data_IF_377631159025
#
_entry.id   IF_377631159025
#
_cell.length_a   1.000
_cell.length_b   1.000
_cell.length_c   1.000
_cell.angle_alpha   90.00
_cell.angle_beta   90.00
_cell.angle_gamma   90.00
#
_symmetry.space_group_name_H-M   'P 1'
#
loop_
_entity.id
_entity.type
_entity.pdbx_description
1 polymer ?
#
# COMPACT_ATOMS: atom_id res chain seq x y z
N UNK A 1 -17.57 -1.00 41.70
CA UNK A 1 -15.66 -0.38 41.22
C UNK A 1 -15.81 -0.62 39.72
N UNK A 2 -15.74 0.33 39.14
CA UNK A 2 -15.19 0.57 37.62
C UNK A 2 -13.65 0.30 37.40
N UNK A 3 -13.50 -0.34 37.06
CA UNK A 3 -12.08 -0.72 36.83
C UNK A 3 -11.54 0.22 35.47
N UNK A 4 -10.86 0.96 36.10
CA UNK A 4 -10.39 1.75 35.00
C UNK A 4 -9.78 0.99 33.90
N UNK A 5 -10.55 0.89 32.82
CA UNK A 5 -9.81 0.10 31.57
C UNK A 5 -8.57 1.44 30.80
N UNK A 6 -7.72 1.26 31.88
CA UNK A 6 -6.58 2.16 31.11
C UNK A 6 -5.57 1.34 30.12
N UNK A 7 -5.94 0.38 29.87
CA UNK A 7 -4.73 -0.19 28.76
C UNK A 7 -4.85 0.50 27.19
N UNK A 8 -3.87 0.89 27.19
CA UNK A 8 -4.07 1.89 25.67
C UNK A 8 -5.07 1.01 24.84
N UNK A 9 -5.67 1.60 23.93
CA UNK A 9 -6.66 1.54 22.76
C UNK A 9 -5.18 0.49 22.00
N UNK A 10 -5.27 -0.34 21.28
CA UNK A 10 -4.26 -1.65 20.50
C UNK A 10 -4.06 -0.33 19.61
N UNK A 11 -2.80 -0.34 19.41
CA UNK A 11 -2.37 0.64 18.25
C UNK A 11 -2.02 -0.42 16.96
N UNK A 12 -2.54 -0.31 15.30
CA UNK A 12 -2.57 -1.49 14.91
C UNK A 12 -1.19 -1.07 14.20
N UNK A 13 -0.81 -0.39 14.51
CA UNK A 13 0.25 0.22 13.58
C UNK A 13 1.34 -0.80 14.34
N UNK A 14 2.49 -0.78 13.29
CA UNK A 14 3.26 -1.71 13.39
C UNK A 14 4.42 -0.38 13.60
N UNK A 15 5.28 -0.88 15.07
CA UNK A 15 6.83 0.41 15.26
C UNK A 15 7.63 0.02 14.09
N UNK A 16 8.26 1.01 13.49
CA UNK A 16 9.74 1.26 13.11
C UNK A 16 10.82 1.86 13.60
N UNK A 17 11.55 0.89 14.77
CA UNK A 17 12.35 2.21 15.73
C UNK A 17 13.20 2.77 15.09
N UNK A 18 14.03 2.32 13.78
CA UNK A 18 15.13 3.24 12.87
C UNK A 18 14.67 3.99 12.27
N UNK A 19 13.51 4.82 12.40
CA UNK A 19 12.69 5.17 11.00
C UNK A 19 13.18 6.85 11.51
N UNK A 20 13.73 7.22 10.84
CA UNK A 20 14.44 8.93 10.37
C UNK A 20 14.21 8.85 8.70
N UNK A 21 14.12 10.40 8.90
CA UNK A 21 13.38 11.09 7.43
C UNK A 21 15.13 11.27 6.98
N UNK A 22 15.33 11.06 5.38
CA UNK A 22 16.61 11.64 5.02
C UNK A 22 16.21 12.84 4.61
N UNK A 23 17.83 13.46 4.30
CA UNK A 23 17.96 15.07 4.64
C UNK A 23 17.24 14.94 3.29
N UNK A 24 17.38 14.45 1.82
CA UNK A 24 17.31 14.59 0.53
C UNK A 24 15.36 14.06 0.77
N UNK A 25 14.39 13.65 1.47
CA UNK A 25 13.17 13.61 1.72
C UNK A 25 12.73 14.10 1.93
N UNK A 26 13.35 15.01 3.49
CA UNK A 26 12.68 16.22 3.90
C UNK A 26 12.96 16.98 3.10
N UNK A 27 13.53 17.09 2.15
CA UNK A 27 13.82 18.82 1.00
C UNK A 27 12.71 18.40 0.05
N UNK A 28 12.47 17.61 -0.30
CA UNK A 28 11.17 16.95 -1.11
C UNK A 28 9.87 17.36 -0.60
N UNK A 29 9.67 17.01 0.56
CA UNK A 29 8.41 16.93 1.23
C UNK A 29 8.61 18.67 1.88
N UNK A 30 9.33 19.48 2.00
CA UNK A 30 9.53 20.48 2.31
C UNK A 30 8.76 21.76 1.03
N UNK A 31 9.21 21.11 -0.29
CA UNK A 31 8.60 21.56 -1.61
C UNK A 31 7.31 20.95 -1.75
N UNK A 32 6.96 19.76 -1.27
CA UNK A 32 5.50 19.39 -1.59
C UNK A 32 4.71 20.41 -0.66
N UNK A 33 4.81 20.75 0.56
CA UNK A 33 4.01 21.78 1.11
C UNK A 33 4.31 22.72 0.85
N UNK A 34 4.83 23.34 0.29
CA UNK A 34 4.59 24.76 -0.63
C UNK A 34 3.53 24.65 -1.78
N UNK A 35 3.09 23.55 -2.04
CA UNK A 35 2.15 23.46 -3.05
C UNK A 35 0.43 23.64 -2.68
N UNK A 36 0.46 23.77 -1.34
CA UNK A 36 -0.77 23.79 -0.43
C UNK A 36 -0.87 25.59 0.27
N UNK A 37 -2.33 26.07 0.02
CA UNK A 37 -2.33 27.12 1.01
C UNK A 37 -2.68 26.75 2.57
N UNK A 38 -2.99 25.37 2.81
CA UNK A 38 -3.09 25.11 3.59
C UNK A 38 -1.98 24.06 4.10
N UNK A 39 -1.69 23.83 5.13
CA UNK A 39 -0.32 22.71 5.82
C UNK A 39 -1.52 21.55 5.50
N UNK A 40 -2.81 21.36 6.17
CA UNK A 40 -3.32 20.09 6.41
C UNK A 40 -3.62 19.41 5.03
N UNK A 41 -3.83 20.27 3.77
CA UNK A 41 -3.99 19.64 2.50
C UNK A 41 -3.00 18.71 1.83
N UNK A 42 -1.68 18.93 2.88
CA UNK A 42 -0.07 18.33 2.11
C UNK A 42 -0.43 17.06 2.61
N UNK A 43 -1.22 16.71 3.36
CA UNK A 43 -1.11 14.95 4.34
C UNK A 43 -0.99 14.30 3.62
N UNK A 44 -1.75 14.05 2.24
CA UNK A 44 -1.49 12.90 1.51
C UNK A 44 -0.27 12.87 0.67
N UNK A 45 0.00 13.58 0.38
CA UNK A 45 1.36 14.13 -0.77
C UNK A 45 2.27 13.58 0.38
N UNK A 46 2.61 14.37 1.32
CA UNK A 46 3.40 14.01 2.36
C UNK A 46 3.41 11.98 2.85
N UNK A 47 2.44 11.61 3.15
CA UNK A 47 1.95 10.16 3.35
C UNK A 47 2.56 9.29 2.12
N UNK A 48 2.24 9.95 0.70
CA UNK A 48 2.56 9.25 0.21
C UNK A 48 4.35 9.49 -0.34
N UNK A 49 4.96 10.29 -0.58
CA UNK A 49 6.26 10.32 -0.75
C UNK A 49 6.98 9.42 0.57
N UNK A 50 6.70 9.41 2.05
CA UNK A 50 7.38 8.44 2.92
C UNK A 50 7.00 6.90 2.74
N UNK A 51 5.76 6.77 2.48
CA UNK A 51 5.49 5.18 1.49
C UNK A 51 6.42 5.18 0.49
N UNK A 52 6.35 5.96 -0.08
CA UNK A 52 7.40 5.33 -1.42
C UNK A 52 8.96 5.19 -1.46
N UNK A 53 9.14 6.03 -0.29
CA UNK A 53 10.99 5.69 0.32
C UNK A 53 11.33 4.62 1.14
N UNK A 54 10.13 4.27 2.40
CA UNK A 54 10.10 3.36 3.40
C UNK A 54 9.63 2.02 2.68
N UNK A 55 8.50 1.67 1.78
CA UNK A 55 7.45 1.02 1.57
C UNK A 55 6.14 0.78 1.87
N UNK A 56 6.06 1.43 3.24
CA UNK A 56 4.92 1.47 4.16
C UNK A 56 5.31 2.93 5.27
N UNK A 57 3.82 2.57 6.15
CA UNK A 57 3.78 3.63 7.45
C UNK A 57 3.86 3.42 8.47
N UNK A 58 4.86 3.29 9.23
CA UNK A 58 5.10 3.11 10.82
C UNK A 58 4.30 4.38 11.70
N UNK A 59 3.89 4.14 13.16
CA UNK A 59 3.76 4.97 13.78
C UNK A 59 4.35 6.07 13.97
N UNK A 60 6.06 5.86 14.01
CA UNK A 60 7.11 6.86 13.75
C UNK A 60 6.40 7.68 12.96
N UNK A 61 6.63 6.99 11.61
CA UNK A 61 5.75 8.31 10.08
C UNK A 61 4.83 8.89 10.26
N UNK A 62 3.99 8.55 11.01
CA UNK A 62 2.52 9.27 11.00
C UNK A 62 2.98 10.00 12.12
N UNK A 63 3.37 9.72 13.50
CA UNK A 63 3.80 11.17 14.62
C UNK A 63 4.30 12.26 13.44
N UNK A 64 5.46 11.66 13.03
CA UNK A 64 6.58 12.64 12.02
C UNK A 64 5.83 13.54 11.15
N UNK A 65 4.71 13.14 10.60
CA UNK A 65 3.85 13.55 9.53
C UNK A 65 2.83 14.48 9.97
N UNK A 66 2.09 14.54 11.79
CA UNK A 66 1.17 14.82 12.29
C UNK A 66 2.42 16.31 12.84
N UNK A 67 3.63 16.02 13.53
CA UNK A 67 4.72 17.38 13.48
C UNK A 67 4.72 17.91 12.70
N UNK A 68 5.16 17.78 11.19
CA UNK A 68 5.87 18.43 10.45
C UNK A 68 4.91 19.14 10.00
N UNK A 69 3.21 18.73 10.01
CA UNK A 69 2.34 19.19 9.55
C UNK A 69 1.44 20.63 10.54
N UNK A 70 2.23 20.56 11.89
CA UNK A 70 1.42 21.03 13.12
C UNK A 70 -0.12 20.59 13.01
N UNK A 71 -0.21 19.32 12.94
CA UNK A 71 -1.74 18.51 13.41
C UNK A 71 -1.30 17.74 14.31
N UNK A 72 -2.64 16.93 14.97
CA UNK A 72 -2.79 16.06 15.36
C UNK A 72 -2.60 14.40 15.60
N UNK A 73 -1.73 14.01 15.82
CA UNK A 73 -1.41 12.23 15.25
C UNK A 73 -2.75 11.60 15.10
N UNK A 74 -3.81 11.93 15.62
CA UNK A 74 -5.01 11.48 15.06
C UNK A 74 -5.63 11.44 13.68
N UNK A 75 -5.53 12.78 13.62
CA UNK A 75 -5.67 13.75 11.78
C UNK A 75 -4.65 12.61 11.08
N UNK A 76 -3.84 12.22 10.88
CA UNK A 76 -3.10 11.15 10.49
C UNK A 76 -3.38 10.26 10.27
N UNK A 77 -3.80 9.58 11.49
CA UNK A 77 -3.91 8.22 11.52
C UNK A 77 -5.47 8.31 11.18
N UNK A 78 -6.24 8.72 10.99
CA UNK A 78 -7.30 8.66 10.18
C UNK A 78 -7.49 8.98 8.94
N UNK A 79 -7.11 9.12 8.09
CA UNK A 79 -6.02 9.07 6.62
C UNK A 79 -5.99 7.77 6.34
N UNK A 80 -4.48 7.55 6.75
CA UNK A 80 -3.91 6.13 6.51
C UNK A 80 -4.75 5.27 6.86
N UNK A 81 -5.70 4.86 7.81
CA UNK A 81 -6.86 4.20 8.26
C UNK A 81 -8.30 4.16 7.03
N UNK A 82 -8.08 5.38 6.53
CA UNK A 82 -9.66 5.37 5.57
C UNK A 82 -8.93 5.39 4.33
N UNK A 83 -8.12 5.84 3.45
CA UNK A 83 -7.63 5.38 2.36
C UNK A 83 -6.79 4.08 2.11
N UNK A 84 -7.68 2.83 1.39
CA UNK A 84 -6.65 1.69 1.89
C UNK A 84 -5.26 1.38 0.99
N UNK A 85 -4.80 2.20 0.02
CA UNK A 85 -3.66 2.72 -0.81
C UNK A 85 -2.73 2.90 0.31
N UNK A 86 -2.82 3.43 1.34
CA UNK A 86 -1.19 3.30 2.79
C UNK A 86 -1.52 2.55 3.05
N UNK A 87 -0.12 1.49 3.24
CA UNK A 87 0.31 0.50 3.96
C UNK A 87 0.63 0.46 5.10
N UNK A 88 0.23 0.16 6.31
CA UNK A 88 0.36 0.24 8.05
C UNK A 88 0.97 -0.99 8.01
N UNK A 89 1.92 -1.76 7.22
CA UNK A 89 2.51 -2.72 7.50
C UNK A 89 3.88 -3.13 6.44
N UNK A 90 4.95 -3.82 6.58
CA UNK A 90 5.66 -3.99 5.45
C UNK A 90 5.44 -5.16 4.81
N UNK A 91 5.65 -4.67 3.82
CA UNK A 91 5.08 -5.11 2.24
C UNK A 91 6.27 -5.35 1.40
N UNK A 92 6.03 -6.30 0.49
CA UNK A 92 6.95 -6.80 -0.43
C UNK A 92 7.91 -5.59 -1.26
N UNK A 93 9.01 -5.71 -1.97
CA UNK A 93 9.23 -4.50 -3.20
C UNK A 93 8.32 -4.25 -4.39
N UNK A 94 7.54 -5.39 -4.60
CA UNK A 94 6.87 -5.65 -5.34
C UNK A 94 5.61 -5.45 -5.48
N UNK A 95 4.24 -4.84 -5.41
CA UNK A 95 3.06 -4.64 -4.97
C UNK A 95 2.13 -5.35 -6.19
N UNK A 96 1.40 -6.41 -6.29
CA UNK A 96 0.83 -6.97 -7.37
C UNK A 96 -0.87 -6.77 -6.89
N UNK A 97 -0.97 -5.95 -7.59
CA UNK A 97 -3.24 -5.14 -7.66
C UNK A 97 -3.67 -6.25 -8.43
N UNK A 98 -4.03 -7.20 -8.24
CA UNK A 98 -5.40 -7.68 -9.12
C UNK A 98 -6.67 -7.82 -8.77
N UNK A 99 -7.51 -6.79 -10.35
CA UNK A 99 -9.06 -6.37 -10.16
C UNK A 99 -9.56 -7.41 -10.00
N UNK A 100 -10.20 -8.00 -8.75
CA UNK A 100 -11.64 -8.76 -9.27
C UNK A 100 -13.19 -8.05 -9.42
N UNK A 101 -13.14 -6.94 -9.78
CA UNK A 101 -14.26 -5.98 -10.06
C UNK A 101 -15.34 -7.07 -11.79
N UNK A 102 -16.34 -6.74 -11.85
CA UNK A 102 -17.56 -7.49 -12.47
C UNK A 102 -16.68 -7.91 -13.94
N UNK A 103 -16.04 -7.10 -14.68
CA UNK A 103 -15.33 -6.93 -16.11
C UNK A 103 -14.27 -8.22 -15.60
N UNK A 104 -13.37 -7.65 -15.18
CA UNK A 104 -11.93 -8.71 -14.58
C UNK A 104 -12.30 -9.95 -14.16
N UNK A 105 -13.41 -10.37 -12.98
CA UNK A 105 -13.87 -11.23 -12.54
C UNK A 105 -14.57 -12.12 -13.86
N UNK A 106 -15.16 -11.81 -14.84
CA UNK A 106 -15.34 -12.86 -15.80
C UNK A 106 -15.15 -13.30 -17.39
N UNK A 107 -13.82 -11.81 -17.15
CA UNK A 107 -11.95 -12.19 -18.09
C UNK A 107 -11.26 -13.62 -17.08
N UNK A 108 -11.66 -14.00 -15.62
CA UNK A 108 -10.60 -14.81 -15.43
C UNK A 108 -9.89 -14.55 -14.25
N UNK A 109 -10.09 -13.50 -13.34
CA UNK A 109 -8.78 -12.30 -12.94
C UNK A 109 -8.96 -13.64 -11.45
N UNK A 110 -10.06 -14.34 -11.15
CA UNK A 110 -9.85 -15.47 -10.22
C UNK A 110 -8.57 -16.44 -10.73
N UNK A 111 -8.66 -16.81 -11.49
CA UNK A 111 -8.00 -18.36 -12.23
C UNK A 111 -6.32 -16.91 -12.14
N UNK A 112 -6.13 -15.94 -12.21
CA UNK A 112 -5.01 -15.03 -12.74
C UNK A 112 -4.03 -14.96 -11.08
N UNK A 113 -5.21 -14.68 -10.48
CA UNK A 113 -4.78 -14.54 -8.87
C UNK A 113 -4.71 -15.93 -8.36
N UNK A 114 -4.83 -16.93 -8.61
CA UNK A 114 -4.58 -18.25 -7.87
C UNK A 114 -3.30 -18.36 -8.93
N UNK A 115 -3.00 -18.42 -10.04
CA UNK A 115 -1.97 -18.52 -10.87
C UNK A 115 -0.53 -18.15 -10.13
N UNK A 116 -1.22 -16.49 -9.59
CA UNK A 116 0.31 -15.90 -9.18
C UNK A 116 0.78 -16.36 -7.88
N UNK A 117 -0.49 -16.80 -7.00
CA UNK A 117 -0.24 -17.40 -5.21
C UNK A 117 0.38 -19.04 -5.54
N UNK A 118 0.24 -19.47 -6.62
CA UNK A 118 1.13 -20.80 -6.70
C UNK A 118 2.74 -20.68 -7.14
N UNK A 119 2.90 -19.62 -8.10
CA UNK A 119 4.06 -19.65 -8.81
C UNK A 119 4.81 -18.52 -7.53
N UNK A 120 4.38 -17.89 -6.52
CA UNK A 120 4.51 -17.03 -5.48
C UNK A 120 4.83 -18.22 -3.91
N UNK A 121 4.17 -19.27 -3.93
CA UNK A 121 3.88 -20.58 -3.22
C UNK A 121 3.05 -19.54 -1.84
N UNK A 122 1.86 -18.66 -2.54
CA UNK A 122 0.95 -17.56 -1.72
C UNK A 122 0.03 -18.76 -1.12
N UNK A 123 -1.00 -18.73 -0.13
CA UNK A 123 -2.33 -18.95 -0.27
C UNK A 123 -3.38 -18.54 -0.67
N UNK A 124 -4.02 -18.88 -2.17
CA UNK A 124 -4.92 -18.27 -3.09
C UNK A 124 -6.06 -18.63 -2.23
N UNK A 125 -6.70 -18.80 -1.38
CA UNK A 125 -7.58 -18.81 -0.42
C UNK A 125 -7.79 -17.27 0.54
N UNK A 126 -6.53 -16.94 0.97
CA UNK A 126 -6.52 -16.06 1.87
C UNK A 126 -6.86 -14.86 1.31
N UNK A 127 -7.81 -14.12 1.86
CA UNK A 127 -8.67 -12.55 2.11
C UNK A 127 -6.95 -11.52 2.71
N UNK A 128 -7.19 -10.57 1.66
CA UNK A 128 -6.42 -9.52 2.20
C UNK A 128 -4.80 -9.70 1.72
N UNK A 129 -3.68 -8.42 1.70
CA UNK A 129 -2.48 -8.81 1.23
C UNK A 129 -1.59 -9.68 1.60
N UNK A 130 -0.58 -10.26 0.92
CA UNK A 130 -0.02 -11.69 1.15
C UNK A 130 1.64 -10.98 0.75
N UNK A 131 2.52 -11.75 1.59
CA UNK A 131 3.85 -11.22 1.62
C UNK A 131 4.75 -12.24 1.30
N UNK A 132 5.01 -12.70 0.24
CA UNK A 132 6.31 -13.83 0.08
C UNK A 132 7.40 -13.65 0.94
N UNK A 133 7.87 -14.64 1.37
CA UNK A 133 9.37 -15.07 2.61
C UNK A 133 10.39 -14.18 2.61
N UNK A 134 10.76 -13.87 1.34
CA UNK A 134 12.05 -13.20 0.89
C UNK A 134 11.34 -11.73 0.85
N UNK A 135 10.14 -11.38 0.81
CA UNK A 135 9.91 -9.68 1.01
C UNK A 135 10.18 -9.14 0.06
N UNK A 136 10.11 -9.43 -1.78
CA UNK A 136 10.02 -9.21 -2.78
C UNK A 136 8.52 -8.89 -3.48
N UNK A 137 7.65 -10.11 -3.40
CA UNK A 137 6.55 -9.73 -3.71
C UNK A 137 5.33 -9.56 -2.69
N UNK A 138 4.58 -8.60 -3.02
CA UNK A 138 2.99 -8.48 -2.26
C UNK A 138 2.16 -9.21 -3.46
N UNK A 139 0.63 -9.70 -2.85
CA UNK A 139 -0.29 -9.93 -4.08
C UNK A 139 -1.38 -9.63 -2.83
N UNK A 140 -2.35 -8.84 -3.30
CA UNK A 140 -3.73 -8.85 -3.16
C UNK A 140 -5.02 -8.76 -4.19
N UNK A 141 -5.96 -8.47 -3.89
CA UNK A 141 -6.91 -8.31 -4.52
C UNK A 141 -7.30 -6.72 -4.57
N UNK A 142 -7.57 -5.70 -5.37
CA UNK A 142 -8.34 -4.94 -5.35
C UNK A 142 -9.56 -4.91 -6.34
N UNK A 143 -10.14 -3.51 -6.25
CA UNK A 143 -11.36 -2.92 -6.76
C UNK A 143 -11.41 -2.66 -8.26
N UNK A 144 -12.51 -2.42 -8.42
CA UNK A 144 -12.07 -1.98 -9.96
C UNK A 144 -10.81 -0.46 -10.49
N UNK A 145 -9.94 -1.02 -11.27
CA UNK A 145 -8.50 -0.39 -11.61
C UNK A 145 -9.16 0.81 -12.83
N UNK A 146 -10.42 0.53 -13.15
CA UNK A 146 -11.37 1.78 -14.35
C UNK A 146 -10.37 1.09 -15.80
N UNK A 147 -9.88 -0.08 -16.11
CA UNK A 147 -9.68 -0.21 -17.23
C UNK A 147 -11.03 -1.77 -17.91
N UNK A 148 -12.12 -1.57 -17.53
CA UNK A 148 -13.15 -2.57 -18.31
C UNK A 148 -12.70 -3.42 -19.46
N UNK A 149 -12.51 -2.45 -20.10
CA UNK A 149 -12.20 -2.90 -21.76
C UNK A 149 -11.41 -3.84 -22.12
N UNK A 150 -9.82 -4.03 -21.33
CA UNK A 150 -8.68 -4.58 -21.52
C UNK A 150 -8.50 -5.65 -20.21
N UNK A 151 -9.98 -6.10 -19.86
CA UNK A 151 -10.08 -6.87 -18.78
C UNK A 151 -9.25 -8.56 -18.84
N UNK A 152 -8.71 -9.44 -18.55
CA UNK A 152 -7.91 -8.88 -16.83
C UNK A 152 -7.06 -7.92 -16.81
N UNK A 153 -7.07 -7.41 -15.62
CA UNK A 153 -6.38 -5.94 -15.57
C UNK A 153 -5.76 -6.13 -14.06
N UNK A 154 -4.34 -5.71 -13.72
CA UNK A 154 -3.59 -5.72 -12.64
C UNK A 154 -2.36 -4.52 -12.45
N UNK A 155 -2.14 -3.90 -11.48
CA UNK A 155 -1.04 -3.14 -11.38
C UNK A 155 -0.07 -3.80 -10.18
N UNK A 156 0.94 -3.45 -11.39
CA UNK A 156 2.43 -3.87 -10.33
C UNK A 156 3.20 -2.76 -9.98
N UNK A 157 3.14 -2.38 -8.63
CA UNK A 157 3.15 -0.98 -8.12
C UNK A 157 2.40 0.25 -8.47
N UNK A 158 2.63 0.97 -9.67
CA UNK A 158 2.23 1.98 -9.96
C UNK A 158 1.91 1.62 -11.77
N UNK A 159 2.59 0.58 -12.10
CA UNK A 159 2.73 0.44 -13.48
C UNK A 159 1.22 -0.54 -13.80
N UNK A 160 0.40 -0.13 -15.01
CA UNK A 160 -0.78 -0.60 -15.50
C UNK A 160 -0.86 -2.06 -16.39
N UNK A 161 -1.14 -2.98 -16.02
CA UNK A 161 -1.03 -4.14 -16.92
C UNK A 161 -2.45 -4.38 -17.52
N UNK A 162 -2.36 -4.71 -18.80
CA UNK A 162 -4.04 -5.05 -19.10
C UNK A 162 -3.67 -6.26 -20.50
N UNK A 163 -5.06 -6.67 -20.00
CA UNK A 163 -5.53 -8.01 -21.27
C UNK A 163 -3.75 -8.81 -20.43
N UNK A 164 -3.89 -9.26 -19.34
CA UNK A 164 -3.21 -10.43 -18.99
C UNK A 164 -3.31 -11.59 -18.58
N UNK A 165 -3.11 -12.60 -19.47
CA UNK A 165 -2.62 -14.02 -19.28
C UNK A 165 -1.80 -14.85 -18.86
N UNK A 166 -2.01 -16.00 -18.20
CA UNK A 166 -0.91 -16.63 -17.36
C UNK A 166 0.42 -16.78 -18.00
N UNK A 167 0.73 -16.55 -19.61
CA UNK A 167 1.80 -15.99 -20.04
C UNK A 167 2.21 -14.96 -19.57
N UNK A 168 1.65 -13.84 -19.94
CA UNK A 168 2.16 -12.61 -19.23
C UNK A 168 1.93 -12.59 -18.07
N UNK A 169 1.76 -12.84 -17.20
CA UNK A 169 1.91 -13.08 -15.70
C UNK A 169 3.45 -13.76 -15.41
N UNK A 170 3.42 -14.44 -16.07
CA UNK A 170 4.82 -15.33 -16.16
C UNK A 170 5.81 -14.54 -16.28
N UNK A 171 5.88 -13.41 -17.69
CA UNK A 171 6.77 -12.34 -18.03
C UNK A 171 7.29 -11.27 -16.84
N UNK A 172 5.95 -10.90 -16.56
CA UNK A 172 5.44 -9.94 -15.50
C UNK A 172 6.43 -10.36 -13.96
N UNK A 173 6.22 -11.44 -14.09
CA UNK A 173 7.05 -11.56 -12.57
C UNK A 173 8.61 -12.00 -13.40
N UNK A 174 9.35 -12.26 -13.96
CA UNK A 174 10.52 -12.31 -14.50
C UNK A 174 10.83 -10.99 -14.46
N UNK A 175 10.09 -9.70 -15.32
CA UNK A 175 11.00 -8.78 -15.52
C UNK A 175 11.00 -7.88 -14.16
N UNK A 176 10.31 -8.08 -12.96
CA UNK A 176 10.69 -8.14 -11.26
C UNK A 176 11.74 -8.87 -10.67
N UNK A 177 12.38 -9.14 -11.62
CA UNK A 177 13.77 -9.83 -11.23
C UNK A 177 15.09 -8.82 -10.35
#
# INVERSE_FOLDING_TARGET
>A
MLTTVNEPIPNPLQSQPDFAIPPDLEAEIDELITHYPVRRSASMMVLHAIQERFGWLSQEAIEWTARKLELQPINIYELVTFYPMFRQHPMGRYQIKVCRTLSCALRGAHGLYRHFCEKLGLDPSKHGPQTTKDGRFSIEFVECLAACGTAPVLMVNDDLHENVTAEKADQILEDCR
#
